data_IF_058277876608
#
_entry.id   IF_058277876608
#
_cell.length_a   1.000
_cell.length_b   1.000
_cell.length_c   1.000
_cell.angle_alpha   90.00
_cell.angle_beta   90.00
_cell.angle_gamma   90.00
#
_symmetry.space_group_name_H-M   'P 1'
#
loop_
_entity.id
_entity.type
_entity.pdbx_description
1 polymer ?
2 non-polymer ?
3 water ?
#
# COMPACT_ATOMS: atom_id res chain seq x y z
N UNK A 6 11.82 22.22 -19.53
CA UNK A 6 10.59 22.18 -20.30
C UNK A 6 9.57 21.23 -19.67
N UNK A 7 8.38 21.74 -19.37
CA UNK A 7 7.33 20.93 -18.78
C UNK A 7 6.87 19.84 -19.74
N UNK A 8 6.80 18.61 -19.24
CA UNK A 8 6.28 17.51 -20.04
C UNK A 8 4.79 17.69 -20.28
N UNK A 9 4.41 17.82 -21.56
CA UNK A 9 3.00 18.09 -21.91
C UNK A 9 2.09 16.93 -21.51
N UNK A 10 0.99 17.25 -20.85
CA UNK A 10 0.05 16.23 -20.39
C UNK A 10 -1.39 16.62 -20.73
N UNK A 11 -2.21 15.62 -21.05
CA UNK A 11 -3.58 15.85 -21.48
C UNK A 11 -4.56 15.00 -20.68
N UNK A 12 -5.80 15.46 -20.59
CA UNK A 12 -6.88 14.66 -20.03
C UNK A 12 -7.27 13.60 -21.06
N UNK A 13 -7.89 12.52 -20.60
CA UNK A 13 -8.39 11.51 -21.53
C UNK A 13 -9.41 12.14 -22.46
N UNK A 14 -9.41 11.71 -23.74
CA UNK A 14 -10.24 12.33 -24.78
C UNK A 14 -11.72 12.36 -24.41
N UNK A 15 -12.35 13.51 -24.57
CA UNK A 15 -13.78 13.66 -24.30
C UNK A 15 -14.09 13.77 -22.82
N UNK A 16 -13.04 13.88 -22.00
CA UNK A 16 -13.22 14.04 -20.56
C UNK A 16 -12.85 15.44 -20.07
N UNK A 17 -13.64 15.97 -19.16
CA UNK A 17 -13.40 17.30 -18.61
C UNK A 17 -12.66 17.18 -17.28
N UNK A 18 -12.38 18.32 -16.66
CA UNK A 18 -11.67 18.33 -15.39
C UNK A 18 -12.55 17.88 -14.26
N UNK A 19 -11.94 17.52 -13.12
CA UNK A 19 -12.69 17.07 -11.94
C UNK A 19 -13.45 18.22 -11.29
N UNK A 20 -14.71 17.98 -10.92
CA UNK A 20 -15.40 18.88 -10.02
C UNK A 20 -15.96 18.08 -8.86
N UNK A 21 -15.39 18.28 -7.68
CA UNK A 21 -15.77 17.53 -6.49
C UNK A 21 -15.83 18.46 -5.30
N UNK A 22 -16.96 18.48 -4.61
CA UNK A 22 -17.16 19.37 -3.47
C UNK A 22 -16.13 19.11 -2.37
N UNK A 23 -15.64 20.18 -1.77
CA UNK A 23 -14.71 20.06 -0.65
C UNK A 23 -15.50 19.81 0.63
N UNK A 24 -15.21 18.69 1.29
CA UNK A 24 -15.93 18.34 2.50
C UNK A 24 -15.45 19.17 3.70
N UNK A 25 -16.38 19.49 4.61
CA UNK A 25 -16.10 20.35 5.77
C UNK A 25 -14.98 19.77 6.63
N UNK A 26 -14.22 20.64 7.28
CA UNK A 26 -13.09 20.21 8.08
C UNK A 26 -13.09 20.84 9.46
N UNK A 27 -12.47 20.16 10.42
CA UNK A 27 -12.34 20.66 11.77
C UNK A 27 -11.48 21.92 11.78
N UNK A 28 -11.73 22.81 12.72
CA UNK A 28 -10.94 24.03 12.86
C UNK A 28 -9.45 23.72 12.95
N UNK A 29 -9.13 22.62 13.62
CA UNK A 29 -7.74 22.23 13.83
C UNK A 29 -7.05 21.83 12.52
N UNK A 30 -7.75 21.04 11.72
CA UNK A 30 -7.19 20.59 10.44
C UNK A 30 -7.10 21.75 9.45
N UNK A 31 -8.10 22.63 9.47
CA UNK A 31 -8.07 23.84 8.66
C UNK A 31 -6.86 24.69 9.00
N UNK A 32 -6.68 24.98 10.29
CA UNK A 32 -5.59 25.83 10.75
C UNK A 32 -4.24 25.27 10.32
N UNK A 33 -4.17 23.96 10.15
CA UNK A 33 -2.96 23.31 9.67
C UNK A 33 -2.82 23.45 8.16
N UNK A 34 -3.93 23.26 7.45
CA UNK A 34 -3.94 23.38 6.00
C UNK A 34 -3.58 24.79 5.54
N UNK A 35 -4.15 25.78 6.21
CA UNK A 35 -3.84 27.17 5.91
C UNK A 35 -2.33 27.43 6.03
N UNK A 36 -1.77 27.03 7.17
CA UNK A 36 -0.35 27.26 7.44
C UNK A 36 0.54 26.51 6.46
N UNK A 37 0.13 25.28 6.13
CA UNK A 37 0.87 24.47 5.17
C UNK A 37 0.87 25.13 3.80
N UNK A 38 -0.30 25.59 3.38
CA UNK A 38 -0.48 26.16 2.05
C UNK A 38 0.18 27.53 1.91
N UNK A 39 0.12 28.32 2.97
CA UNK A 39 0.77 29.64 2.95
C UNK A 39 2.23 29.47 2.58
N UNK A 40 2.84 28.41 3.09
CA UNK A 40 4.25 28.15 2.84
C UNK A 40 4.51 27.57 1.45
N UNK A 41 3.59 26.74 0.98
CA UNK A 41 3.71 26.17 -0.36
C UNK A 41 3.65 27.30 -1.38
N UNK A 42 2.91 28.36 -1.04
CA UNK A 42 2.75 29.51 -1.93
C UNK A 42 4.03 30.34 -1.97
N UNK A 43 4.61 30.61 -0.80
CA UNK A 43 5.85 31.36 -0.71
C UNK A 43 6.95 30.68 -1.52
N UNK A 44 6.91 29.36 -1.55
CA UNK A 44 7.90 28.57 -2.27
C UNK A 44 7.50 28.35 -3.72
N UNK A 45 6.33 28.87 -4.08
CA UNK A 45 5.84 28.77 -5.45
C UNK A 45 5.38 27.38 -5.84
N UNK A 46 5.04 26.57 -4.86
CA UNK A 46 4.54 25.23 -5.12
C UNK A 46 3.09 25.31 -5.56
N UNK A 47 2.39 26.34 -5.09
CA UNK A 47 1.00 26.57 -5.46
C UNK A 47 0.75 28.06 -5.69
N UNK A 48 -0.32 28.36 -6.42
CA UNK A 48 -0.67 29.75 -6.70
C UNK A 48 -2.17 29.96 -6.58
N UNK A 49 -2.57 31.12 -6.09
CA UNK A 49 -3.98 31.47 -6.04
C UNK A 49 -4.53 31.57 -7.46
N UNK A 50 -5.83 31.31 -7.61
CA UNK A 50 -6.47 31.38 -8.91
C UNK A 50 -7.78 32.16 -8.85
N UNK A 51 -8.30 32.53 -10.01
CA UNK A 51 -9.48 33.36 -10.09
C UNK A 51 -10.77 32.56 -10.25
N UNK A 52 -11.92 33.25 -10.20
CA UNK A 52 -13.24 32.64 -10.31
C UNK A 52 -13.48 31.96 -11.65
N UNK A 53 -12.66 32.28 -12.65
CA UNK A 53 -12.81 31.68 -13.97
C UNK A 53 -12.62 30.17 -13.96
N UNK A 54 -12.03 29.66 -12.88
CA UNK A 54 -11.73 28.23 -12.76
C UNK A 54 -12.86 27.45 -12.10
N UNK A 55 -13.54 26.61 -12.89
CA UNK A 55 -14.64 25.74 -12.46
C UNK A 55 -14.21 24.55 -11.60
N UNK A 56 -13.04 23.98 -11.91
CA UNK A 56 -12.62 22.70 -11.34
C UNK A 56 -12.32 22.73 -9.85
N UNK A 57 -12.49 21.59 -9.19
CA UNK A 57 -12.08 21.46 -7.80
C UNK A 57 -11.71 20.02 -7.43
N UNK A 58 -10.78 19.89 -6.50
CA UNK A 58 -10.40 18.59 -5.95
C UNK A 58 -10.37 18.69 -4.42
N UNK A 59 -10.82 17.64 -3.73
CA UNK A 59 -10.93 17.65 -2.27
C UNK A 59 -9.58 17.55 -1.58
N UNK A 60 -9.45 18.18 -0.42
CA UNK A 60 -8.23 18.11 0.36
C UNK A 60 -8.52 17.94 1.84
N UNK A 61 -7.59 17.30 2.55
CA UNK A 61 -7.69 17.21 4.00
C UNK A 61 -6.30 16.99 4.60
N UNK A 62 -6.27 16.83 5.91
CA UNK A 62 -4.99 16.74 6.62
C UNK A 62 -4.92 15.45 7.43
N UNK A 63 -3.79 14.76 7.34
CA UNK A 63 -3.57 13.55 8.11
C UNK A 63 -2.30 13.64 8.94
N UNK A 64 -2.04 12.59 9.73
CA UNK A 64 -0.78 12.48 10.46
C UNK A 64 -0.25 11.05 10.38
N UNK A 65 0.98 10.91 9.90
CA UNK A 65 1.55 9.59 9.68
C UNK A 65 2.33 9.09 10.90
N UNK A 66 2.16 7.81 11.20
CA UNK A 66 2.86 7.18 12.32
C UNK A 66 2.73 7.97 13.61
N UNK A 67 3.86 8.17 14.29
CA UNK A 67 3.89 8.86 15.58
C UNK A 67 4.00 10.38 15.41
N UNK A 68 4.28 10.81 14.19
CA UNK A 68 4.48 12.23 13.91
C UNK A 68 3.32 13.10 14.38
N UNK A 69 3.64 14.18 15.06
CA UNK A 69 2.63 15.14 15.50
C UNK A 69 2.50 16.27 14.48
N UNK A 70 3.32 16.21 13.45
CA UNK A 70 3.28 17.20 12.38
C UNK A 70 2.29 16.80 11.30
N UNK A 71 1.47 17.76 10.87
CA UNK A 71 0.44 17.50 9.87
C UNK A 71 1.00 17.34 8.46
N UNK A 72 0.36 16.47 7.68
CA UNK A 72 0.65 16.34 6.26
C UNK A 72 -0.62 16.63 5.47
N UNK A 73 -0.48 17.34 4.36
CA UNK A 73 -1.64 17.64 3.52
C UNK A 73 -1.93 16.47 2.57
N UNK A 74 -3.19 16.06 2.53
CA UNK A 74 -3.59 14.98 1.64
C UNK A 74 -4.66 15.44 0.66
N UNK A 75 -4.30 15.43 -0.62
CA UNK A 75 -5.22 15.83 -1.67
C UNK A 75 -5.81 14.57 -2.30
N UNK A 76 -7.09 14.59 -2.63
CA UNK A 76 -7.71 13.42 -3.24
C UNK A 76 -7.82 13.63 -4.75
N UNK A 77 -6.97 12.91 -5.48
CA UNK A 77 -6.90 13.01 -6.93
C UNK A 77 -7.67 11.92 -7.67
N UNK A 78 -8.40 11.10 -6.93
CA UNK A 78 -9.06 9.94 -7.53
C UNK A 78 -9.81 10.31 -8.80
N UNK A 79 -10.52 11.43 -8.78
CA UNK A 79 -11.22 11.91 -9.96
C UNK A 79 -10.26 12.34 -11.06
N UNK A 80 -9.33 13.22 -10.70
CA UNK A 80 -8.34 13.72 -11.64
C UNK A 80 -7.55 12.56 -12.26
N UNK A 81 -7.17 11.59 -11.44
CA UNK A 81 -6.41 10.44 -11.91
C UNK A 81 -7.19 9.61 -12.93
N UNK A 82 -8.46 9.40 -12.66
CA UNK A 82 -9.32 8.69 -13.60
C UNK A 82 -9.41 9.46 -14.92
N UNK A 83 -9.42 10.77 -14.84
CA UNK A 83 -9.60 11.62 -16.02
C UNK A 83 -8.29 11.97 -16.72
N UNK A 84 -7.16 11.68 -16.07
CA UNK A 84 -5.85 11.95 -16.63
C UNK A 84 -5.47 10.90 -17.69
N UNK A 85 -4.57 11.27 -18.60
CA UNK A 85 -4.12 10.38 -19.66
C UNK A 85 -3.38 9.17 -19.08
N UNK A 86 -3.34 8.09 -19.85
CA UNK A 86 -2.61 6.89 -19.43
C UNK A 86 -1.12 6.98 -19.75
N UNK A 87 -0.31 6.82 -18.71
CA UNK A 87 1.15 6.93 -18.79
C UNK A 87 1.86 5.59 -19.01
N UNK A 88 1.08 4.53 -19.25
CA UNK A 88 1.59 3.16 -19.22
C UNK A 88 2.85 2.95 -20.06
N UNK A 89 3.07 3.81 -21.04
CA UNK A 89 4.25 3.72 -21.88
C UNK A 89 5.52 3.54 -21.05
N UNK A 90 5.57 4.24 -19.92
CA UNK A 90 6.72 4.17 -19.01
C UNK A 90 6.83 2.81 -18.34
N UNK A 91 5.75 2.37 -17.71
CA UNK A 91 5.74 1.11 -16.97
C UNK A 91 6.08 -0.07 -17.88
N UNK A 94 9.58 -2.62 -17.12
CA UNK A 94 9.55 -2.69 -15.66
C UNK A 94 8.33 -3.46 -15.17
N UNK A 95 8.30 -4.78 -15.42
CA UNK A 95 7.20 -5.63 -14.96
C UNK A 95 7.20 -5.78 -13.45
N UNK A 96 6.01 -5.86 -12.84
CA UNK A 96 5.89 -5.94 -11.39
C UNK A 96 6.63 -7.16 -10.84
N UNK A 97 7.61 -6.92 -9.96
CA UNK A 97 8.40 -8.01 -9.38
C UNK A 97 7.55 -8.96 -8.53
N UNK A 98 7.67 -10.25 -8.81
CA UNK A 98 6.99 -11.27 -8.02
C UNK A 98 7.76 -11.56 -6.75
N UNK A 99 9.08 -11.36 -6.82
CA UNK A 99 9.95 -11.66 -5.71
C UNK A 99 9.72 -10.77 -4.50
N UNK A 100 9.21 -9.57 -4.73
CA UNK A 100 8.99 -8.61 -3.65
C UNK A 100 8.20 -9.21 -2.49
N UNK A 101 7.14 -9.95 -2.81
CA UNK A 101 6.28 -10.53 -1.79
C UNK A 101 6.96 -11.66 -1.03
N UNK A 102 8.05 -12.19 -1.59
CA UNK A 102 8.80 -13.27 -0.97
C UNK A 102 9.72 -12.76 0.14
N UNK A 103 10.17 -11.52 0.00
CA UNK A 103 11.24 -10.99 0.84
C UNK A 103 10.94 -11.06 2.33
N UNK A 104 12.00 -11.28 3.13
CA UNK A 104 11.87 -11.35 4.58
C UNK A 104 11.35 -10.03 5.13
N UNK A 105 11.84 -8.93 4.57
CA UNK A 105 11.45 -7.60 5.02
C UNK A 105 11.31 -6.62 3.87
N UNK A 106 10.26 -5.81 3.92
CA UNK A 106 10.04 -4.76 2.93
C UNK A 106 9.73 -3.45 3.63
N UNK A 107 10.52 -2.42 3.34
CA UNK A 107 10.34 -1.12 3.98
C UNK A 107 9.73 -0.12 3.00
N UNK A 108 8.84 0.74 3.50
CA UNK A 108 8.14 1.71 2.66
C UNK A 108 8.60 3.13 2.97
N UNK A 109 9.20 3.77 1.96
CA UNK A 109 9.64 5.16 2.11
C UNK A 109 8.71 6.10 1.36
N UNK A 110 8.45 7.27 1.93
CA UNK A 110 7.66 8.28 1.24
C UNK A 110 8.62 9.23 0.52
N UNK A 111 8.61 9.15 -0.80
CA UNK A 111 9.50 9.95 -1.65
C UNK A 111 8.85 11.22 -2.19
N UNK A 112 7.61 11.49 -1.76
CA UNK A 112 6.82 12.57 -2.32
C UNK A 112 7.54 13.90 -2.44
N UNK A 113 8.40 14.20 -1.47
CA UNK A 113 9.16 15.46 -1.49
C UNK A 113 9.89 15.67 -2.81
N UNK A 114 10.25 14.57 -3.46
CA UNK A 114 10.97 14.62 -4.74
C UNK A 114 10.21 15.40 -5.81
N UNK A 115 8.91 15.11 -5.91
CA UNK A 115 8.06 15.68 -6.95
C UNK A 115 8.09 17.20 -7.03
N UNK A 116 8.19 17.86 -5.88
CA UNK A 116 8.00 19.32 -5.81
C UNK A 116 9.07 20.14 -6.52
N UNK A 117 10.14 19.48 -6.97
CA UNK A 117 11.21 20.18 -7.69
C UNK A 117 10.97 20.18 -9.20
N UNK A 118 9.87 19.58 -9.63
CA UNK A 118 9.53 19.50 -11.05
C UNK A 118 8.29 20.34 -11.38
N UNK A 119 8.46 21.33 -12.27
CA UNK A 119 7.34 22.15 -12.72
C UNK A 119 6.29 21.34 -13.48
N UNK A 120 5.05 21.79 -13.41
CA UNK A 120 3.93 21.10 -14.03
C UNK A 120 3.46 21.86 -15.26
N UNK A 121 3.01 21.15 -16.29
CA UNK A 121 2.58 21.79 -17.53
C UNK A 121 1.57 22.89 -17.27
N UNK A 122 1.80 24.05 -17.89
CA UNK A 122 0.98 25.22 -17.63
C UNK A 122 -0.48 25.03 -18.03
N UNK A 123 -0.70 24.27 -19.10
CA UNK A 123 -2.06 24.01 -19.57
C UNK A 123 -2.83 23.17 -18.56
N UNK A 124 -2.15 22.22 -17.94
CA UNK A 124 -2.78 21.25 -17.06
C UNK A 124 -3.07 21.79 -15.66
N UNK A 125 -2.29 22.78 -15.23
CA UNK A 125 -2.35 23.28 -13.86
C UNK A 125 -3.76 23.60 -13.37
N UNK A 126 -4.59 24.16 -14.25
CA UNK A 126 -5.94 24.56 -13.88
C UNK A 126 -6.72 23.40 -13.26
N UNK A 127 -6.45 22.19 -13.73
CA UNK A 127 -7.22 21.00 -13.32
C UNK A 127 -6.92 20.56 -11.89
N UNK A 128 -5.84 21.08 -11.30
CA UNK A 128 -5.41 20.70 -9.97
C UNK A 128 -6.00 21.59 -8.89
N UNK A 129 -6.88 22.49 -9.29
CA UNK A 129 -7.46 23.47 -8.39
C UNK A 129 -8.11 22.84 -7.16
N UNK A 130 -7.85 23.45 -6.01
CA UNK A 130 -8.46 23.02 -4.75
C UNK A 130 -8.82 24.22 -3.89
N UNK A 131 -9.71 24.03 -2.93
CA UNK A 131 -10.20 25.12 -2.10
C UNK A 131 -9.88 24.91 -0.63
N UNK A 132 -9.29 25.92 0.00
CA UNK A 132 -9.01 25.88 1.42
C UNK A 132 -9.99 26.77 2.18
N UNK A 133 -10.90 26.14 2.93
CA UNK A 133 -11.86 26.91 3.73
C UNK A 133 -11.15 27.74 4.79
N UNK A 134 -11.71 28.89 5.14
CA UNK A 134 -11.10 29.76 6.13
C UNK A 134 -11.40 29.25 7.54
N UNK A 135 -10.88 29.94 8.54
CA UNK A 135 -11.13 29.56 9.93
C UNK A 135 -12.56 29.94 10.29
N UNK A 136 -13.31 28.95 10.78
CA UNK A 136 -14.71 29.12 11.16
C UNK A 136 -15.60 29.71 10.07
N UNK A 137 -15.21 29.46 8.82
CA UNK A 137 -16.02 29.84 7.65
C UNK A 137 -16.50 31.30 7.67
N UNK A 138 -15.65 32.19 8.17
CA UNK A 138 -16.02 33.61 8.27
C UNK A 138 -15.93 34.29 6.92
N UNK A 139 -15.09 33.75 6.04
CA UNK A 139 -14.92 34.29 4.70
C UNK A 139 -14.89 33.16 3.68
N UNK A 140 -15.11 33.48 2.41
CA UNK A 140 -15.02 32.45 1.37
C UNK A 140 -13.65 31.78 1.39
N UNK A 141 -13.60 30.53 0.97
CA UNK A 141 -12.35 29.81 0.92
C UNK A 141 -11.42 30.34 -0.16
N UNK A 142 -10.13 30.09 -0.01
CA UNK A 142 -9.15 30.50 -1.00
C UNK A 142 -8.82 29.35 -1.94
N UNK A 143 -8.85 29.63 -3.24
CA UNK A 143 -8.60 28.60 -4.24
C UNK A 143 -7.17 28.69 -4.78
N UNK A 144 -6.51 27.54 -4.85
CA UNK A 144 -5.15 27.48 -5.38
C UNK A 144 -5.06 26.46 -6.52
N UNK A 145 -3.88 26.35 -7.10
CA UNK A 145 -3.56 25.27 -8.03
C UNK A 145 -2.12 24.85 -7.83
N UNK A 146 -1.66 23.85 -8.58
CA UNK A 146 -0.31 23.32 -8.43
C UNK A 146 0.60 23.74 -9.57
N UNK A 147 1.71 24.39 -9.23
CA UNK A 147 2.72 24.77 -10.22
C UNK A 147 3.75 23.66 -10.42
N UNK A 148 3.71 22.67 -9.53
CA UNK A 148 4.65 21.57 -9.57
C UNK A 148 3.91 20.24 -9.48
N UNK A 149 4.60 19.15 -9.81
CA UNK A 149 3.97 17.83 -9.72
C UNK A 149 3.46 17.62 -8.31
N UNK A 150 2.14 17.45 -8.16
CA UNK A 150 1.50 17.24 -6.87
C UNK A 150 1.65 15.82 -6.35
N UNK A 151 1.63 15.66 -5.03
CA UNK A 151 1.63 14.34 -4.42
C UNK A 151 0.22 13.75 -4.49
N UNK A 152 0.11 12.53 -5.00
CA UNK A 152 -1.16 11.85 -5.06
C UNK A 152 -1.75 11.77 -6.45
N UNK A 153 -1.13 12.47 -7.39
CA UNK A 153 -1.59 12.46 -8.78
C UNK A 153 -0.78 11.43 -9.58
N UNK A 154 -1.46 10.60 -10.35
CA UNK A 154 -0.81 9.48 -11.01
C UNK A 154 0.21 9.93 -12.06
N UNK A 155 0.15 11.19 -12.45
CA UNK A 155 1.05 11.73 -13.45
C UNK A 155 2.43 12.00 -12.87
N UNK A 156 2.48 12.37 -11.60
CA UNK A 156 3.73 12.73 -10.94
C UNK A 156 4.81 11.65 -11.00
N UNK A 157 4.50 10.43 -10.57
CA UNK A 157 5.53 9.38 -10.59
C UNK A 157 5.95 9.01 -12.01
N UNK A 158 4.99 9.03 -12.93
CA UNK A 158 5.28 8.70 -14.33
C UNK A 158 6.24 9.70 -14.95
N UNK A 159 6.04 10.97 -14.63
CA UNK A 159 6.86 12.04 -15.17
C UNK A 159 8.22 12.12 -14.46
N UNK A 160 8.25 11.73 -13.19
CA UNK A 160 9.48 11.78 -12.40
C UNK A 160 10.26 10.48 -12.54
N UNK A 161 9.73 9.55 -13.32
CA UNK A 161 10.35 8.24 -13.52
C UNK A 161 11.84 8.34 -13.83
N UNK A 162 12.17 8.93 -14.97
CA UNK A 162 13.55 9.03 -15.43
C UNK A 162 14.47 9.58 -14.34
N UNK A 163 13.99 10.58 -13.62
CA UNK A 163 14.78 11.22 -12.57
C UNK A 163 15.03 10.26 -11.40
N UNK A 164 14.01 9.49 -11.04
CA UNK A 164 14.13 8.53 -9.95
C UNK A 164 15.10 7.42 -10.32
N UNK A 165 14.94 6.90 -11.53
CA UNK A 165 15.81 5.83 -12.03
C UNK A 165 17.28 6.25 -11.92
N UNK A 166 17.56 7.51 -12.21
CA UNK A 166 18.91 8.03 -12.13
C UNK A 166 19.43 8.03 -10.69
N UNK A 167 18.58 8.48 -9.77
CA UNK A 167 18.93 8.55 -8.35
C UNK A 167 19.23 7.17 -7.78
N UNK A 168 18.41 6.19 -8.15
CA UNK A 168 18.51 4.84 -7.62
C UNK A 168 19.63 3.99 -8.25
N UNK A 169 20.05 4.36 -9.45
CA UNK A 169 20.99 3.53 -10.21
C UNK A 169 22.21 3.10 -9.40
N UNK A 170 22.96 4.06 -8.83
CA UNK A 170 24.18 3.69 -8.11
C UNK A 170 23.91 2.68 -6.99
N UNK A 171 22.86 2.90 -6.23
CA UNK A 171 22.57 2.06 -5.08
C UNK A 171 22.11 0.68 -5.53
N UNK A 172 21.41 0.62 -6.65
CA UNK A 172 20.94 -0.62 -7.21
C UNK A 172 22.11 -1.42 -7.73
N UNK A 173 23.05 -0.74 -8.41
CA UNK A 173 24.27 -1.41 -8.85
C UNK A 173 25.03 -1.99 -7.63
N UNK A 174 25.07 -1.23 -6.53
CA UNK A 174 25.84 -1.60 -5.34
C UNK A 174 25.14 -2.68 -4.52
N UNK A 175 23.83 -2.83 -4.71
CA UNK A 175 23.06 -3.82 -3.98
C UNK A 175 22.12 -4.61 -4.89
N UNK A 176 22.68 -5.52 -5.68
CA UNK A 176 21.93 -6.30 -6.68
C UNK A 176 20.89 -7.23 -6.07
N UNK A 177 21.01 -7.53 -4.78
CA UNK A 177 20.09 -8.46 -4.12
C UNK A 177 18.92 -7.76 -3.45
N UNK A 178 18.89 -6.43 -3.58
CA UNK A 178 17.81 -5.63 -2.99
C UNK A 178 16.85 -5.12 -4.05
N UNK A 179 15.56 -5.38 -3.84
CA UNK A 179 14.53 -4.99 -4.80
C UNK A 179 13.88 -3.67 -4.41
N UNK A 180 13.91 -2.70 -5.32
CA UNK A 180 13.26 -1.42 -5.11
C UNK A 180 12.14 -1.20 -6.13
N UNK A 181 10.91 -1.11 -5.62
CA UNK A 181 9.74 -0.94 -6.48
C UNK A 181 8.93 0.27 -6.02
N UNK A 182 8.53 1.11 -6.96
CA UNK A 182 7.79 2.33 -6.63
C UNK A 182 6.32 2.25 -7.02
N UNK A 183 5.47 2.66 -6.08
CA UNK A 183 4.06 2.87 -6.37
C UNK A 183 3.64 4.23 -5.84
N UNK A 184 3.23 5.12 -6.74
CA UNK A 184 2.88 6.49 -6.38
C UNK A 184 4.01 7.19 -5.63
N UNK A 185 3.72 7.63 -4.41
CA UNK A 185 4.67 8.41 -3.63
C UNK A 185 5.54 7.50 -2.74
N UNK A 186 5.36 6.19 -2.85
CA UNK A 186 6.05 5.26 -1.97
C UNK A 186 7.11 4.40 -2.66
N UNK A 187 8.24 4.24 -1.98
CA UNK A 187 9.30 3.35 -2.45
C UNK A 187 9.34 2.10 -1.57
N UNK A 188 9.14 0.94 -2.19
CA UNK A 188 9.14 -0.32 -1.45
C UNK A 188 10.46 -1.04 -1.62
N UNK A 189 11.23 -1.13 -0.55
CA UNK A 189 12.52 -1.78 -0.58
C UNK A 189 12.48 -3.14 0.13
N UNK A 190 12.57 -4.21 -0.66
CA UNK A 190 12.62 -5.56 -0.10
C UNK A 190 14.02 -6.14 -0.01
N UNK A 191 14.17 -7.16 0.82
CA UNK A 191 15.42 -7.93 0.90
C UNK A 191 15.31 -9.02 1.95
N UNK A 192 16.20 -10.00 1.86
CA UNK A 192 16.26 -11.11 2.82
C UNK A 192 17.28 -10.88 3.92
N UNK A 193 17.95 -9.73 3.90
CA UNK A 193 19.02 -9.47 4.84
C UNK A 193 18.54 -9.48 6.28
N UNK A 194 19.44 -9.84 7.20
CA UNK A 194 19.13 -9.79 8.62
C UNK A 194 18.60 -8.41 8.96
N UNK A 195 17.57 -8.36 9.80
CA UNK A 195 16.82 -7.14 10.04
C UNK A 195 17.72 -5.94 10.35
N UNK A 196 18.83 -6.19 11.03
CA UNK A 196 19.77 -5.12 11.34
C UNK A 196 20.51 -4.65 10.11
N UNK A 197 20.98 -5.59 9.29
CA UNK A 197 21.65 -5.24 8.04
C UNK A 197 20.68 -4.53 7.10
N UNK A 198 19.50 -5.12 6.94
CA UNK A 198 18.45 -4.52 6.12
C UNK A 198 18.20 -3.07 6.54
N UNK A 199 18.07 -2.83 7.84
CA UNK A 199 17.78 -1.50 8.35
C UNK A 199 18.83 -0.45 7.98
N UNK A 200 20.11 -0.85 7.99
CA UNK A 200 21.18 0.09 7.68
C UNK A 200 21.26 0.30 6.17
N UNK A 201 20.85 -0.72 5.41
CA UNK A 201 20.75 -0.58 3.96
C UNK A 201 19.74 0.50 3.62
N UNK A 202 18.61 0.48 4.30
CA UNK A 202 17.59 1.51 4.16
C UNK A 202 18.16 2.87 4.51
N UNK A 203 18.96 2.92 5.58
CA UNK A 203 19.55 4.18 6.04
C UNK A 203 20.62 4.71 5.08
N UNK A 204 21.34 3.79 4.43
CA UNK A 204 22.28 4.16 3.38
C UNK A 204 21.50 4.78 2.22
N UNK A 205 20.46 4.07 1.79
CA UNK A 205 19.52 4.58 0.80
C UNK A 205 19.05 5.99 1.15
N UNK A 206 18.40 6.13 2.29
CA UNK A 206 17.88 7.41 2.74
C UNK A 206 18.92 8.52 2.68
N UNK A 207 20.18 8.18 2.96
CA UNK A 207 21.24 9.17 2.91
C UNK A 207 21.65 9.47 1.46
N UNK A 208 21.42 8.51 0.57
CA UNK A 208 21.71 8.72 -0.84
C UNK A 208 20.63 9.61 -1.46
N UNK A 209 19.37 9.34 -1.13
CA UNK A 209 18.27 10.17 -1.59
C UNK A 209 18.42 11.59 -1.05
N UNK A 210 19.02 11.72 0.13
CA UNK A 210 19.21 13.02 0.75
C UNK A 210 20.26 13.82 -0.02
N UNK A 211 21.25 13.14 -0.57
CA UNK A 211 22.28 13.77 -1.38
C UNK A 211 21.66 14.48 -2.58
N UNK A 212 20.52 13.98 -3.03
CA UNK A 212 19.81 14.57 -4.17
C UNK A 212 18.78 15.59 -3.70
N UNK A 213 18.75 15.83 -2.40
CA UNK A 213 17.84 16.80 -1.83
C UNK A 213 16.50 16.19 -1.47
N UNK A 214 16.33 14.91 -1.81
CA UNK A 214 15.09 14.21 -1.53
C UNK A 214 15.09 13.79 -0.07
N UNK A 215 14.12 14.28 0.69
CA UNK A 215 14.05 14.03 2.12
C UNK A 215 13.02 12.95 2.42
N UNK A 216 13.32 12.10 3.41
CA UNK A 216 12.45 10.98 3.74
C UNK A 216 12.12 10.92 5.23
N UNK A 217 10.86 10.59 5.55
CA UNK A 217 10.42 10.25 6.91
C UNK A 217 10.80 8.82 7.25
N UNK A 218 11.00 8.51 8.54
CA UNK A 218 11.39 7.17 8.93
C UNK A 218 10.53 6.11 8.25
N UNK A 219 11.16 5.04 7.79
CA UNK A 219 10.50 4.03 7.00
C UNK A 219 9.44 3.23 7.74
N UNK A 220 8.67 2.45 6.98
CA UNK A 220 7.62 1.59 7.53
C UNK A 220 7.92 0.13 7.18
N UNK A 221 8.04 -0.71 8.21
CA UNK A 221 8.49 -2.08 7.99
C UNK A 221 7.36 -3.10 7.81
N UNK A 222 7.45 -3.84 6.71
CA UNK A 222 6.48 -4.88 6.38
C UNK A 222 7.17 -6.23 6.35
N UNK A 223 6.41 -7.28 6.67
CA UNK A 223 6.92 -8.64 6.59
C UNK A 223 5.94 -9.52 5.82
N UNK A 224 5.98 -9.45 4.49
CA UNK A 224 5.07 -10.17 3.60
C UNK A 224 5.16 -11.66 3.83
N UNK A 225 6.32 -12.11 4.36
CA UNK A 225 6.56 -13.50 4.79
C UNK A 225 5.40 -13.97 5.65
N UNK A 226 5.03 -13.15 6.63
CA UNK A 226 3.95 -13.43 7.56
C UNK A 226 2.51 -13.13 7.03
N UNK A 227 2.33 -12.65 5.80
CA UNK A 227 0.96 -12.45 5.33
C UNK A 227 0.23 -13.74 5.02
N UNK A 228 0.91 -14.69 4.42
CA UNK A 228 0.26 -15.95 4.12
C UNK A 228 1.03 -17.11 4.71
N UNK A 229 0.35 -18.25 4.81
CA UNK A 229 0.99 -19.46 5.28
C UNK A 229 1.65 -20.15 4.09
N UNK A 230 2.90 -20.58 4.26
CA UNK A 230 3.81 -20.76 3.14
C UNK A 230 4.24 -22.19 2.80
N UNK A 231 4.64 -22.42 1.53
CA UNK A 231 5.20 -23.70 1.11
C UNK A 231 6.56 -23.97 1.77
N UNK A 232 7.01 -25.22 1.68
CA UNK A 232 8.21 -25.64 2.38
C UNK A 232 9.51 -25.70 1.55
N UNK A 233 10.60 -26.06 2.22
CA UNK A 233 11.89 -26.33 1.57
C UNK A 233 12.56 -27.60 2.12
N UNK A 241 24.75 -33.24 6.37
CA UNK A 241 25.04 -33.21 7.80
C UNK A 241 23.85 -33.72 8.61
N UNK A 242 24.13 -34.43 9.70
CA UNK A 242 23.09 -34.95 10.57
C UNK A 242 22.16 -33.85 11.05
N UNK A 243 22.73 -32.66 11.25
CA UNK A 243 21.94 -31.49 11.66
C UNK A 243 20.82 -31.19 10.68
N UNK A 244 21.14 -31.30 9.38
CA UNK A 244 20.16 -31.02 8.34
C UNK A 244 19.05 -32.07 8.30
N UNK A 245 19.42 -33.33 8.45
CA UNK A 245 18.46 -34.42 8.43
C UNK A 245 17.47 -34.31 9.59
N UNK A 246 17.93 -33.72 10.69
CA UNK A 246 17.05 -33.45 11.83
C UNK A 246 16.07 -32.33 11.48
N UNK A 247 16.57 -31.33 10.76
CA UNK A 247 15.73 -30.21 10.35
C UNK A 247 14.59 -30.70 9.45
N UNK A 248 14.92 -31.53 8.47
CA UNK A 248 13.91 -32.09 7.58
C UNK A 248 12.88 -32.92 8.35
N UNK A 249 13.35 -33.89 9.11
CA UNK A 249 12.48 -34.76 9.88
C UNK A 249 11.53 -33.96 10.77
N UNK A 250 12.04 -32.91 11.38
CA UNK A 250 11.23 -32.03 12.21
C UNK A 250 10.16 -31.33 11.39
N UNK A 251 10.51 -30.98 10.16
CA UNK A 251 9.59 -30.28 9.27
C UNK A 251 8.50 -31.20 8.74
N UNK A 252 8.85 -32.47 8.53
CA UNK A 252 7.88 -33.46 8.08
C UNK A 252 6.92 -33.84 9.19
N UNK A 253 7.46 -34.08 10.38
CA UNK A 253 6.64 -34.39 11.55
C UNK A 253 5.62 -33.28 11.78
N UNK A 254 6.05 -32.04 11.60
CA UNK A 254 5.17 -30.89 11.69
C UNK A 254 4.11 -30.99 10.61
N UNK A 255 4.55 -31.23 9.38
CA UNK A 255 3.67 -31.34 8.23
C UNK A 255 2.78 -32.58 8.31
N UNK A 256 3.13 -33.51 9.19
CA UNK A 256 2.39 -34.75 9.32
C UNK A 256 0.95 -34.52 9.78
N UNK A 257 0.78 -33.54 10.66
CA UNK A 257 -0.55 -33.20 11.16
C UNK A 257 -1.45 -32.69 10.04
N UNK A 258 -0.84 -32.37 8.91
CA UNK A 258 -1.58 -31.90 7.74
C UNK A 258 -1.80 -33.05 6.75
N UNK A 259 -0.70 -33.51 6.15
CA UNK A 259 -0.75 -34.62 5.20
C UNK A 259 -0.40 -35.93 5.90
N UNK A 260 -1.39 -36.82 6.05
CA UNK A 260 -1.19 -38.11 6.71
C UNK A 260 -0.27 -39.02 5.92
N UNK A 261 -0.06 -38.71 4.65
CA UNK A 261 0.75 -39.53 3.77
C UNK A 261 2.23 -39.25 3.81
N UNK A 262 2.61 -38.18 4.53
CA UNK A 262 4.01 -37.82 4.66
C UNK A 262 4.83 -38.98 5.22
N UNK A 263 6.00 -39.21 4.63
CA UNK A 263 6.86 -40.33 5.03
C UNK A 263 7.87 -39.93 6.10
N UNK A 264 8.06 -40.81 7.09
CA UNK A 264 8.90 -40.50 8.24
C UNK A 264 9.96 -41.56 8.56
N UNK A 265 9.51 -42.75 8.94
CA UNK A 265 10.38 -43.78 9.51
C UNK A 265 11.64 -44.08 8.70
N UNK A 266 11.53 -44.04 7.38
CA UNK A 266 12.68 -44.32 6.53
C UNK A 266 13.80 -43.31 6.76
N UNK A 267 13.42 -42.06 7.00
CA UNK A 267 14.37 -41.00 7.28
C UNK A 267 14.86 -41.09 8.72
N UNK A 268 14.01 -41.62 9.59
CA UNK A 268 14.35 -41.80 11.00
C UNK A 268 15.39 -42.91 11.16
N UNK A 269 15.31 -43.91 10.29
CA UNK A 269 16.22 -45.05 10.34
C UNK A 269 17.67 -44.63 10.14
N UNK A 270 17.87 -43.48 9.51
CA UNK A 270 19.21 -42.97 9.25
C UNK A 270 19.73 -42.13 10.41
N UNK A 271 18.85 -41.82 11.35
CA UNK A 271 19.20 -40.92 12.45
C UNK A 271 19.65 -41.65 13.72
N UNK A 272 19.70 -42.97 13.68
CA UNK A 272 20.15 -43.73 14.84
C UNK A 272 21.67 -43.73 14.92
N UNK A 273 22.20 -43.17 16.01
CA UNK A 273 23.62 -43.11 16.21
C UNK A 273 24.07 -41.94 17.07
N UNK A 274 25.36 -41.87 17.33
CA UNK A 274 25.96 -40.79 18.10
C UNK A 274 26.50 -39.68 17.20
N UNK A 275 26.27 -39.80 15.89
CA UNK A 275 26.95 -38.98 14.90
C UNK A 275 26.89 -37.49 15.20
N UNK A 276 28.06 -36.85 15.16
CA UNK A 276 28.20 -35.43 15.45
C UNK A 276 27.58 -34.54 14.37
N UNK A 277 27.33 -33.28 14.73
CA UNK A 277 26.79 -32.29 13.81
C UNK A 277 27.58 -32.29 12.51
N UNK A 278 28.90 -32.42 12.62
CA UNK A 278 29.79 -32.38 11.47
C UNK A 278 29.61 -33.59 10.55
N UNK A 279 29.26 -34.73 11.15
CA UNK A 279 29.16 -35.98 10.40
C UNK A 279 28.24 -35.86 9.19
N UNK A 280 28.73 -36.30 8.04
CA UNK A 280 27.94 -36.28 6.82
C UNK A 280 27.31 -37.64 6.55
N UNK A 281 25.99 -37.69 6.61
CA UNK A 281 25.26 -38.93 6.37
C UNK A 281 25.01 -39.13 4.88
N UNK A 282 25.24 -40.36 4.39
CA UNK A 282 24.99 -40.70 2.99
C UNK A 282 23.50 -40.81 2.70
N UNK A 283 23.11 -40.64 1.44
CA UNK A 283 21.70 -40.73 1.08
C UNK A 283 21.36 -42.14 0.62
N UNK A 284 20.55 -42.84 1.42
CA UNK A 284 20.15 -44.21 1.11
C UNK A 284 19.03 -44.25 0.08
N UNK A 285 18.96 -45.36 -0.65
CA UNK A 285 17.92 -45.54 -1.67
C UNK A 285 16.57 -45.78 -1.01
N UNK A 286 16.60 -46.09 0.29
CA UNK A 286 15.38 -46.32 1.06
C UNK A 286 14.72 -45.00 1.44
N UNK A 287 15.53 -44.02 1.83
CA UNK A 287 15.03 -42.73 2.28
C UNK A 287 14.61 -41.82 1.12
N UNK A 288 15.35 -41.90 0.02
CA UNK A 288 15.09 -41.03 -1.14
C UNK A 288 13.66 -41.17 -1.65
N UNK A 289 13.07 -42.34 -1.43
CA UNK A 289 11.68 -42.57 -1.83
C UNK A 289 10.75 -41.71 -0.99
N UNK A 290 11.08 -41.55 0.28
CA UNK A 290 10.31 -40.72 1.19
C UNK A 290 10.52 -39.24 0.90
N UNK A 291 11.70 -38.91 0.38
CA UNK A 291 12.05 -37.53 0.06
C UNK A 291 11.38 -37.08 -1.24
N UNK A 292 11.36 -37.97 -2.23
CA UNK A 292 10.73 -37.66 -3.52
C UNK A 292 9.22 -37.64 -3.39
N UNK A 293 8.68 -38.50 -2.53
CA UNK A 293 7.24 -38.56 -2.30
C UNK A 293 6.81 -37.38 -1.43
N UNK A 294 7.70 -36.93 -0.55
CA UNK A 294 7.43 -35.78 0.30
C UNK A 294 7.39 -34.49 -0.52
N UNK A 295 8.40 -34.31 -1.36
CA UNK A 295 8.41 -33.17 -2.27
C UNK A 295 7.18 -33.23 -3.16
N UNK A 296 6.65 -34.43 -3.36
CA UNK A 296 5.50 -34.64 -4.21
C UNK A 296 4.21 -34.18 -3.53
N UNK A 297 4.11 -34.39 -2.22
CA UNK A 297 2.96 -33.93 -1.46
C UNK A 297 3.08 -32.44 -1.16
N UNK A 298 4.30 -31.93 -1.26
CA UNK A 298 4.58 -30.49 -1.08
C UNK A 298 3.78 -29.63 -2.05
N UNK A 299 4.12 -29.73 -3.33
CA UNK A 299 3.52 -28.89 -4.37
C UNK A 299 2.00 -28.82 -4.27
N UNK A 303 -1.91 -24.71 -7.80
CA UNK A 303 -2.89 -24.41 -8.83
C UNK A 303 -3.48 -23.00 -8.64
N UNK A 304 -4.70 -22.95 -8.11
CA UNK A 304 -5.35 -21.68 -7.82
C UNK A 304 -6.04 -21.05 -9.01
N UNK A 305 -6.22 -19.73 -8.94
CA UNK A 305 -6.88 -18.98 -10.00
C UNK A 305 -5.88 -18.03 -10.68
N UNK A 306 -5.96 -17.95 -12.00
CA UNK A 306 -5.06 -17.11 -12.77
C UNK A 306 -5.39 -15.62 -12.61
N UNK A 307 -4.35 -14.80 -12.49
CA UNK A 307 -4.53 -13.36 -12.37
C UNK A 307 -4.30 -12.66 -13.70
N UNK A 308 -5.29 -11.87 -14.11
CA UNK A 308 -5.18 -11.11 -15.36
C UNK A 308 -4.81 -9.66 -15.11
N UNK A 309 -3.61 -9.27 -15.55
CA UNK A 309 -3.07 -7.91 -15.37
C UNK A 309 -3.94 -6.83 -16.00
N UNK A 310 -4.70 -7.19 -17.03
CA UNK A 310 -5.49 -6.19 -17.77
C UNK A 310 -6.78 -5.81 -17.07
N UNK A 311 -7.25 -6.65 -16.15
CA UNK A 311 -8.50 -6.39 -15.45
C UNK A 311 -8.27 -5.63 -14.15
N UNK A 312 -9.32 -5.47 -13.36
CA UNK A 312 -9.23 -4.73 -12.11
C UNK A 312 -9.40 -5.65 -10.91
N UNK A 313 -8.76 -5.29 -9.80
CA UNK A 313 -8.88 -6.04 -8.56
C UNK A 313 -10.04 -5.50 -7.74
N UNK A 314 -10.88 -6.40 -7.24
CA UNK A 314 -12.00 -6.01 -6.40
C UNK A 314 -11.87 -6.65 -5.02
N UNK A 315 -12.17 -5.88 -3.98
CA UNK A 315 -12.09 -6.39 -2.62
C UNK A 315 -13.39 -6.20 -1.86
N UNK A 316 -14.01 -7.30 -1.48
CA UNK A 316 -15.22 -7.27 -0.67
C UNK A 316 -14.90 -7.49 0.79
N UNK A 317 -15.50 -6.67 1.65
CA UNK A 317 -15.30 -6.81 3.09
C UNK A 317 -16.63 -7.06 3.78
N UNK A 318 -16.64 -8.04 4.68
CA UNK A 318 -17.81 -8.33 5.49
C UNK A 318 -17.47 -8.19 6.96
N UNK A 319 -18.43 -7.73 7.75
CA UNK A 319 -18.24 -7.66 9.20
C UNK A 319 -18.76 -8.93 9.86
N UNK A 320 -17.89 -9.59 10.62
CA UNK A 320 -18.25 -10.87 11.25
C UNK A 320 -18.79 -10.68 12.66
N UNK A 321 -18.95 -9.43 13.07
CA UNK A 321 -19.77 -9.12 14.22
C UNK A 321 -19.17 -8.73 15.56
N UNK A 322 -17.91 -9.03 15.84
CA UNK A 322 -17.34 -8.51 17.08
C UNK A 322 -16.07 -7.67 16.87
N UNK A 323 -14.95 -8.34 16.67
CA UNK A 323 -13.74 -7.68 16.22
C UNK A 323 -13.35 -8.11 14.82
N UNK A 324 -14.23 -8.89 14.20
CA UNK A 324 -13.84 -9.67 13.04
C UNK A 324 -14.32 -9.10 11.71
N UNK A 325 -13.41 -9.14 10.72
CA UNK A 325 -13.72 -8.71 9.37
C UNK A 325 -13.11 -9.71 8.39
N UNK A 326 -13.89 -10.09 7.38
CA UNK A 326 -13.41 -11.01 6.36
C UNK A 326 -13.37 -10.28 5.03
N UNK A 327 -12.47 -10.73 4.15
CA UNK A 327 -12.35 -10.09 2.84
C UNK A 327 -12.01 -11.11 1.76
N UNK A 328 -12.36 -10.77 0.53
CA UNK A 328 -11.96 -11.56 -0.62
C UNK A 328 -11.47 -10.61 -1.71
N UNK A 329 -10.44 -11.02 -2.43
CA UNK A 329 -9.96 -10.24 -3.56
C UNK A 329 -10.07 -11.07 -4.83
N UNK A 330 -10.72 -10.49 -5.83
CA UNK A 330 -10.99 -11.21 -7.06
C UNK A 330 -11.12 -10.27 -8.26
N UNK A 331 -11.43 -10.85 -9.40
CA UNK A 331 -11.66 -10.09 -10.62
C UNK A 331 -13.02 -10.50 -11.18
N UNK A 332 -13.13 -11.77 -11.57
CA UNK A 332 -14.44 -12.36 -11.85
C UNK A 332 -14.97 -12.96 -10.56
N UNK A 333 -16.27 -12.78 -10.29
CA UNK A 333 -16.88 -13.25 -9.03
C UNK A 333 -16.67 -14.74 -8.79
N UNK A 334 -16.64 -15.13 -7.52
CA UNK A 334 -16.54 -16.53 -7.12
C UNK A 334 -15.17 -17.14 -7.41
N UNK A 335 -14.35 -16.43 -8.18
CA UNK A 335 -12.96 -16.82 -8.37
C UNK A 335 -12.10 -15.87 -7.56
N UNK A 336 -11.52 -16.37 -6.47
CA UNK A 336 -10.78 -15.51 -5.55
C UNK A 336 -9.28 -15.72 -5.61
N UNK A 337 -8.57 -14.64 -5.92
CA UNK A 337 -7.11 -14.63 -5.90
C UNK A 337 -6.62 -14.73 -4.47
N UNK A 338 -7.32 -14.08 -3.55
CA UNK A 338 -6.96 -14.13 -2.14
C UNK A 338 -8.18 -13.96 -1.23
N UNK A 339 -8.12 -14.61 -0.07
CA UNK A 339 -9.14 -14.45 0.96
C UNK A 339 -8.45 -14.44 2.32
N UNK A 340 -8.97 -13.65 3.25
CA UNK A 340 -8.34 -13.54 4.56
C UNK A 340 -9.24 -12.96 5.62
N UNK A 341 -8.68 -12.70 6.79
CA UNK A 341 -9.45 -12.15 7.90
C UNK A 341 -8.62 -11.21 8.76
N UNK A 342 -9.23 -10.13 9.22
CA UNK A 342 -8.61 -9.20 10.14
C UNK A 342 -9.44 -9.14 11.41
N UNK A 343 -8.78 -8.96 12.55
CA UNK A 343 -9.48 -8.95 13.83
C UNK A 343 -9.00 -7.83 14.74
N UNK A 344 -9.94 -7.26 15.50
CA UNK A 344 -9.61 -6.21 16.45
C UNK A 344 -8.72 -6.76 17.56
N UNK A 345 -7.69 -6.00 17.91
CA UNK A 345 -6.80 -6.40 18.99
C UNK A 345 -7.52 -6.41 20.33
N UNK A 346 -7.11 -7.30 21.22
CA UNK A 346 -7.58 -7.25 22.59
C UNK A 346 -7.06 -5.98 23.25
N UNK A 347 -7.88 -5.37 24.10
CA UNK A 347 -7.49 -4.16 24.79
C UNK A 347 -7.67 -2.89 23.97
N UNK A 348 -8.13 -3.05 22.73
CA UNK A 348 -8.38 -1.90 21.87
C UNK A 348 -9.85 -1.50 21.91
N UNK A 349 -10.11 -0.19 21.93
CA UNK A 349 -11.47 0.33 21.95
C UNK A 349 -12.18 -0.11 20.68
N UNK A 350 -13.50 -0.24 20.75
CA UNK A 350 -14.24 -0.65 19.56
C UNK A 350 -14.70 0.57 18.80
N UNK A 351 -14.08 0.78 17.64
CA UNK A 351 -14.52 1.78 16.68
C UNK A 351 -14.48 1.12 15.32
N UNK A 352 -15.64 0.96 14.70
CA UNK A 352 -15.72 0.16 13.49
C UNK A 352 -15.09 0.87 12.30
N UNK A 353 -15.23 2.20 12.25
CA UNK A 353 -14.62 2.97 11.18
C UNK A 353 -13.09 2.93 11.29
N UNK A 354 -12.57 3.22 12.48
CA UNK A 354 -11.14 3.19 12.71
C UNK A 354 -10.54 1.82 12.38
N UNK A 355 -11.22 0.76 12.80
CA UNK A 355 -10.78 -0.59 12.46
C UNK A 355 -10.90 -0.86 10.96
N UNK A 356 -12.07 -0.57 10.40
CA UNK A 356 -12.32 -0.80 8.98
C UNK A 356 -11.35 0.01 8.12
N UNK A 357 -11.01 1.21 8.58
CA UNK A 357 -10.06 2.07 7.89
C UNK A 357 -8.67 1.43 7.85
N UNK A 358 -8.30 0.75 8.93
CA UNK A 358 -6.99 0.10 9.00
C UNK A 358 -6.95 -1.16 8.14
N UNK A 359 -8.09 -1.86 8.05
CA UNK A 359 -8.19 -3.05 7.22
C UNK A 359 -8.06 -2.68 5.75
N UNK A 360 -8.73 -1.62 5.34
CA UNK A 360 -8.67 -1.15 3.96
C UNK A 360 -7.25 -0.78 3.56
N UNK A 361 -6.54 -0.11 4.46
CA UNK A 361 -5.17 0.31 4.19
C UNK A 361 -4.24 -0.88 4.04
N UNK A 362 -4.46 -1.91 4.86
CA UNK A 362 -3.63 -3.10 4.82
C UNK A 362 -3.90 -3.96 3.60
N UNK A 363 -5.17 -4.20 3.31
CA UNK A 363 -5.56 -4.94 2.11
C UNK A 363 -4.99 -4.28 0.87
N UNK A 364 -4.95 -2.95 0.88
CA UNK A 364 -4.39 -2.20 -0.24
C UNK A 364 -2.88 -2.40 -0.33
N UNK A 365 -2.22 -2.29 0.82
CA UNK A 365 -0.77 -2.50 0.90
C UNK A 365 -0.40 -3.88 0.36
N UNK A 366 -1.23 -4.88 0.67
CA UNK A 366 -1.00 -6.22 0.16
C UNK A 366 -1.14 -6.26 -1.36
N UNK A 367 -2.25 -5.73 -1.86
CA UNK A 367 -2.50 -5.69 -3.30
C UNK A 367 -1.38 -4.98 -4.04
N UNK A 368 -0.90 -3.89 -3.46
CA UNK A 368 0.20 -3.13 -4.05
C UNK A 368 1.46 -3.97 -4.15
N UNK A 369 1.78 -4.69 -3.08
CA UNK A 369 2.98 -5.51 -3.03
C UNK A 369 2.87 -6.73 -3.94
N UNK A 370 1.68 -7.34 -3.96
CA UNK A 370 1.49 -8.56 -4.74
C UNK A 370 1.33 -8.28 -6.23
N UNK A 371 0.22 -7.64 -6.60
CA UNK A 371 -0.07 -7.37 -8.01
C UNK A 371 0.32 -5.96 -8.46
N UNK A 372 0.83 -5.15 -7.55
CA UNK A 372 1.19 -3.78 -7.87
C UNK A 372 0.00 -2.94 -8.28
N UNK A 373 -1.14 -3.18 -7.64
CA UNK A 373 -2.38 -2.48 -7.99
C UNK A 373 -3.28 -2.32 -6.76
N UNK A 374 -4.04 -1.24 -6.72
CA UNK A 374 -5.00 -1.03 -5.63
C UNK A 374 -6.38 -1.55 -6.03
N UNK A 375 -7.00 -2.35 -5.15
CA UNK A 375 -8.32 -2.92 -5.43
C UNK A 375 -9.44 -1.90 -5.27
N UNK A 376 -10.55 -2.12 -5.96
CA UNK A 376 -11.75 -1.32 -5.76
C UNK A 376 -12.56 -1.96 -4.65
N UNK A 377 -12.89 -1.17 -3.63
CA UNK A 377 -13.49 -1.70 -2.42
C UNK A 377 -15.01 -1.66 -2.38
N UNK A 378 -15.59 -2.71 -1.80
CA UNK A 378 -16.99 -2.70 -1.42
C UNK A 378 -17.05 -2.76 0.11
N UNK A 379 -17.45 -1.67 0.73
CA UNK A 379 -17.37 -1.53 2.18
C UNK A 379 -18.68 -1.84 2.88
N UNK A 380 -18.63 -2.73 3.88
CA UNK A 380 -19.78 -3.12 4.69
C UNK A 380 -20.03 -2.08 5.78
N UNK A 381 -20.64 -0.96 5.40
CA UNK A 381 -20.85 0.15 6.31
C UNK A 381 -21.61 1.26 5.58
N UNK A 382 -22.20 2.18 6.34
CA UNK A 382 -23.00 3.25 5.76
C UNK A 382 -22.12 4.38 5.21
N UNK A 383 -22.49 4.85 4.02
CA UNK A 383 -21.75 5.91 3.32
C UNK A 383 -21.46 7.10 4.23
N UNK A 384 -22.47 7.56 4.96
CA UNK A 384 -22.33 8.77 5.77
C UNK A 384 -21.29 8.60 6.87
N UNK A 385 -21.43 7.53 7.64
CA UNK A 385 -20.50 7.23 8.72
C UNK A 385 -19.06 7.25 8.26
N UNK A 386 -18.79 6.51 7.18
CA UNK A 386 -17.46 6.43 6.61
C UNK A 386 -16.92 7.80 6.20
N UNK A 387 -17.67 8.50 5.37
CA UNK A 387 -17.22 9.77 4.83
C UNK A 387 -16.96 10.83 5.89
N UNK A 388 -17.68 10.74 7.00
CA UNK A 388 -17.43 11.64 8.13
C UNK A 388 -16.11 11.33 8.83
N UNK A 389 -15.96 10.08 9.26
CA UNK A 389 -14.82 9.67 10.10
C UNK A 389 -13.49 9.30 9.42
N UNK A 390 -13.55 8.69 8.24
CA UNK A 390 -12.37 8.00 7.69
C UNK A 390 -11.07 8.80 7.72
N UNK A 391 -11.13 10.10 7.44
CA UNK A 391 -9.92 10.93 7.40
C UNK A 391 -9.20 11.06 8.74
N UNK A 392 -9.93 10.84 9.83
CA UNK A 392 -9.35 10.90 11.16
C UNK A 392 -8.27 9.84 11.31
N UNK A 393 -8.59 8.63 10.87
CA UNK A 393 -7.75 7.45 11.07
C UNK A 393 -6.85 7.07 9.89
N UNK A 394 -6.87 7.85 8.82
CA UNK A 394 -6.14 7.48 7.59
C UNK A 394 -4.67 7.92 7.61
N UNK A 395 -3.76 6.95 7.58
CA UNK A 395 -2.33 7.23 7.54
C UNK A 395 -1.68 7.16 6.15
N UNK A 396 -2.44 6.76 5.14
CA UNK A 396 -1.87 6.49 3.82
C UNK A 396 -1.68 7.75 2.96
N UNK A 397 -0.72 7.69 2.04
CA UNK A 397 -0.50 8.78 1.09
C UNK A 397 -1.39 8.61 -0.13
N UNK A 398 -1.99 7.43 -0.26
CA UNK A 398 -2.87 7.12 -1.37
C UNK A 398 -4.27 6.79 -0.87
N UNK A 399 -5.26 6.92 -1.75
CA UNK A 399 -6.62 6.48 -1.46
C UNK A 399 -7.10 5.59 -2.59
N UNK A 400 -7.82 4.51 -2.25
CA UNK A 400 -8.35 3.63 -3.30
C UNK A 400 -9.75 4.06 -3.68
N UNK A 401 -10.35 3.36 -4.64
CA UNK A 401 -11.76 3.54 -4.95
C UNK A 401 -12.56 2.69 -3.97
N UNK A 402 -13.69 3.20 -3.52
CA UNK A 402 -14.56 2.40 -2.65
C UNK A 402 -16.04 2.63 -2.88
N UNK A 403 -16.82 1.63 -2.49
CA UNK A 403 -18.26 1.60 -2.73
C UNK A 403 -18.91 0.98 -1.52
N UNK A 404 -20.04 1.53 -1.10
CA UNK A 404 -20.70 1.03 0.10
C UNK A 404 -21.85 0.08 -0.25
N UNK A 405 -21.97 -0.99 0.52
CA UNK A 405 -23.05 -1.96 0.32
C UNK A 405 -24.35 -1.19 0.35
N UNK A 406 -25.31 -1.57 -0.47
CA UNK A 406 -26.58 -0.87 -0.40
C UNK A 406 -27.60 -1.67 0.38
N UNK A 407 -27.83 -1.22 1.61
CA UNK A 407 -29.02 -1.55 2.37
C UNK A 407 -29.31 -0.33 3.23
N UNK A 408 -30.60 -0.04 3.48
CA UNK A 408 -30.88 1.00 4.47
C UNK A 408 -30.64 0.51 5.89
N UNK A 409 -30.11 1.38 6.77
CA UNK A 409 -29.99 1.01 8.18
C UNK A 409 -31.36 1.04 8.84
N UNK A 410 -31.58 0.19 9.83
CA UNK A 410 -32.87 0.17 10.53
C UNK A 410 -32.97 1.36 11.48
N UNK A 411 -34.07 2.10 11.37
CA UNK A 411 -34.34 3.21 12.28
C UNK A 411 -35.52 2.85 13.16
N UNK A 412 -35.28 2.63 14.44
CA UNK A 412 -36.33 2.22 15.36
C UNK A 412 -36.41 3.08 16.61
N UNK A 413 -37.55 3.74 16.78
CA UNK A 413 -37.80 4.46 18.01
C UNK A 413 -38.18 3.56 19.21
N UNK A 414 -37.98 4.10 20.40
CA UNK A 414 -38.21 3.34 21.60
C UNK A 414 -39.55 2.63 21.55
N UNK A 415 -40.56 3.36 21.12
CA UNK A 415 -41.91 2.88 21.35
C UNK A 415 -42.41 1.97 20.28
N UNK A 416 -41.50 1.65 19.36
CA UNK A 416 -41.69 0.70 18.26
C UNK A 416 -41.16 -0.70 18.53
N UNK A 417 -41.86 -1.69 18.00
CA UNK A 417 -41.50 -3.09 18.21
C UNK A 417 -41.19 -3.77 16.89
N UNK A 418 -39.98 -4.33 16.84
CA UNK A 418 -39.50 -5.10 15.70
C UNK A 418 -40.29 -6.44 15.55
#
# INVERSE_FOLDING_TARGET
PISPIETVPVKLKPGMDGPKVKQWPLTEEKIKALVEICTEMEKEGKISKIGPENPYNTPVFAIKKKDSTKWRKLVDFRELNKRTQDFWEVQLGIPHPAGLKKKKSVTVLDVGDAYFSVPLDEDFRKYTAFTIPSINNETPGIRYQYNVLPQGWKGSPAIFQSSMTKILEPFRKQNPDIVIYQYMDDLYVGSDLEIGQHRTKIEELRQHLLRWGLTTPDGYELHPDKWTVQPIVLPEKDSWTVNDIQKLVGKLNWASQIYPGIKVRQLSKLLRGTKALTEVIPLTEEAELELAENREILKEPVHGVYYDPSKDLIAEIQKQGQGQWTYQIYQEPFKNLKTGKYARMRGAHTNDVKQLTEAVQKITTESIVIWGKTPKFKLPIQKETWETWWTEYWQATWIPEWEFVNTPPLVKLWYQLE
#
